data_IF_007435825460
#
_entry.id   IF_007435825460
#
_cell.length_a   1.000
_cell.length_b   1.000
_cell.length_c   1.000
_cell.angle_alpha   90.00
_cell.angle_beta   90.00
_cell.angle_gamma   90.00
#
_symmetry.space_group_name_H-M   'P 1'
#
loop_
_entity.id
_entity.type
_entity.pdbx_description
1 polymer ?
#
# COMPACT_ATOMS: atom_id res chain seq x y z
N UNK A 1 -60.73 -23.20 36.07
CA UNK A 1 -60.86 -24.42 35.56
C UNK A 1 -59.88 -24.57 34.67
N UNK A 2 -58.72 -25.61 34.76
CA UNK A 2 -58.64 -26.60 34.12
C UNK A 2 -57.79 -26.66 32.93
N UNK A 3 -56.44 -27.23 32.56
CA UNK A 3 -55.47 -28.20 33.43
C UNK A 3 -53.93 -28.06 32.08
N UNK A 4 -52.81 -27.79 32.53
CA UNK A 4 -51.83 -28.60 31.51
C UNK A 4 -51.93 -29.88 31.18
N UNK A 5 -51.72 -29.68 29.74
CA UNK A 5 -50.95 -30.59 28.63
C UNK A 5 -50.08 -30.09 27.80
N UNK A 6 -48.95 -30.32 28.62
CA UNK A 6 -47.78 -31.57 28.19
C UNK A 6 -47.17 -31.57 26.81
N UNK A 7 -45.96 -31.54 26.75
CA UNK A 7 -44.32 -31.52 25.76
C UNK A 7 -45.15 -32.34 24.92
N UNK A 8 -44.37 -31.50 24.04
CA UNK A 8 -43.72 -32.37 22.61
C UNK A 8 -42.88 -31.25 21.48
N UNK A 9 -41.67 -31.87 21.11
CA UNK A 9 -41.45 -31.31 19.76
C UNK A 9 -39.80 -30.35 20.22
N UNK A 10 -38.41 -31.12 20.68
CA UNK A 10 -37.24 -30.72 20.40
C UNK A 10 -37.66 -30.28 18.50
N UNK A 11 -36.75 -28.66 18.48
CA UNK A 11 -35.53 -29.04 16.96
C UNK A 11 -35.27 -27.23 16.81
N UNK A 12 -33.55 -27.36 17.61
CA UNK A 12 -33.14 -27.13 16.66
C UNK A 12 -32.80 -26.37 15.32
N UNK A 13 -32.30 -25.20 15.10
CA UNK A 13 -31.52 -24.94 14.00
C UNK A 13 -31.55 -23.17 13.77
N UNK A 14 -30.51 -22.94 14.53
CA UNK A 14 -30.00 -21.52 14.50
C UNK A 14 -29.53 -21.35 13.03
N UNK A 15 -30.28 -20.87 12.12
CA UNK A 15 -29.78 -20.19 10.83
C UNK A 15 -29.83 -18.61 10.85
N UNK A 16 -29.38 -17.66 11.38
CA UNK A 16 -29.29 -16.45 11.38
C UNK A 16 -27.92 -16.03 9.63
N UNK A 17 -28.54 -16.06 8.66
CA UNK A 17 -27.49 -15.64 7.50
C UNK A 17 -27.07 -13.74 7.64
N UNK A 18 -26.13 -14.09 8.80
CA UNK A 18 -25.07 -13.03 9.13
C UNK A 18 -24.16 -12.64 8.07
N UNK A 19 -24.70 -11.46 7.49
CA UNK A 19 -24.08 -10.19 5.89
C UNK A 19 -22.50 -10.03 6.47
N UNK A 20 -21.77 -10.94 5.33
CA UNK A 20 -20.79 -10.85 5.03
C UNK A 20 -20.09 -9.71 3.99
N UNK A 21 -20.17 -8.36 4.08
CA UNK A 21 -19.81 -7.75 3.38
C UNK A 21 -18.16 -8.03 2.89
N UNK A 22 -17.59 -8.32 1.78
CA UNK A 22 -15.99 -8.56 1.87
C UNK A 22 -15.82 -7.34 0.96
N UNK A 23 -15.12 -6.59 1.24
CA UNK A 23 -14.48 -5.09 1.29
C UNK A 23 -12.67 -5.57 1.42
N UNK A 24 -12.39 -5.85 0.66
CA UNK A 24 -10.87 -5.82 0.61
C UNK A 24 -10.20 -5.12 0.69
N UNK A 25 -10.36 -4.25 1.72
CA UNK A 25 -9.07 -2.81 1.95
C UNK A 25 -7.47 -3.48 1.86
N UNK A 26 -6.77 -3.72 0.73
CA UNK A 26 -5.74 -4.19 1.24
C UNK A 26 -4.95 -2.59 0.00
N UNK A 27 -4.87 -1.71 1.14
CA UNK A 27 -4.00 -0.58 1.29
C UNK A 27 -3.09 -1.43 2.13
N UNK A 28 -1.70 -2.23 1.84
CA UNK A 28 -1.08 -2.64 2.12
C UNK A 28 -0.05 -1.48 2.38
N UNK A 29 0.05 -0.80 3.43
CA UNK A 29 1.16 0.26 3.94
C UNK A 29 2.41 -0.26 3.89
N UNK A 30 2.98 -0.83 2.38
CA UNK A 30 4.00 -0.99 2.31
C UNK A 30 5.29 -0.60 3.74
N UNK A 31 5.82 -1.57 4.55
CA UNK A 31 6.69 -1.14 5.71
C UNK A 31 7.47 -0.15 4.87
N UNK A 32 7.52 0.83 5.45
CA UNK A 32 8.44 2.28 4.84
C UNK A 32 10.32 1.54 4.91
N UNK A 33 10.70 0.52 4.09
CA UNK A 33 11.99 0.28 4.20
C UNK A 33 12.60 1.82 3.64
N UNK A 34 13.50 2.13 4.67
CA UNK A 34 13.78 3.59 4.24
C UNK A 34 14.66 3.28 3.24
N UNK A 35 14.35 4.48 2.24
CA UNK A 35 15.22 4.69 1.13
C UNK A 35 16.74 4.97 1.14
N UNK A 36 17.64 4.19 0.54
CA UNK A 36 18.91 4.62 0.74
C UNK A 36 19.45 5.13 -0.73
N UNK A 37 20.65 5.88 -0.07
CA UNK A 37 21.50 6.17 -1.58
C UNK A 37 22.15 5.34 -2.32
N UNK A 38 22.12 5.45 -3.21
CA UNK A 38 22.35 4.28 -4.15
C UNK A 38 20.93 3.75 -4.63
N UNK A 39 20.38 3.58 -3.62
CA UNK A 39 19.20 2.36 -4.48
C UNK A 39 18.64 2.95 -5.67
N UNK A 40 18.46 1.44 -7.18
CA UNK A 40 17.99 2.45 -8.09
C UNK A 40 16.74 2.18 -8.01
N UNK A 41 16.47 3.70 -8.97
CA UNK A 41 14.74 4.31 -8.45
C UNK A 41 13.82 3.70 -9.95
N UNK A 42 12.96 3.47 -9.87
CA UNK A 42 11.89 2.94 -10.70
C UNK A 42 10.98 3.90 -10.84
N UNK A 43 9.93 3.94 -11.88
CA UNK A 43 8.64 4.76 -12.15
C UNK A 43 7.54 3.56 -11.70
N UNK A 44 6.46 4.02 -12.06
CA UNK A 44 5.35 3.32 -11.90
C UNK A 44 5.59 2.21 -13.14
N UNK A 45 5.37 2.39 -14.48
CA UNK A 45 5.56 1.88 -15.25
C UNK A 45 7.01 0.45 -15.01
N UNK A 46 7.48 0.68 -14.23
CA UNK A 46 8.68 -0.28 -14.26
C UNK A 46 10.06 0.22 -14.77
N UNK A 47 10.34 1.62 -15.64
CA UNK A 47 11.32 2.40 -15.89
C UNK A 47 12.17 2.80 -14.96
N UNK A 48 13.44 2.05 -15.40
CA UNK A 48 14.55 2.62 -14.54
C UNK A 48 14.51 4.58 -14.69
N UNK A 49 14.70 5.33 -13.49
CA UNK A 49 15.05 6.53 -13.68
C UNK A 49 16.08 6.62 -13.80
N UNK A 50 17.27 5.94 -12.66
CA UNK A 50 18.77 6.26 -11.85
C UNK A 50 18.64 5.85 -10.98
N UNK A 51 19.44 6.45 -10.32
CA UNK A 51 20.01 5.66 -8.71
C UNK A 51 19.81 7.30 -7.59
N UNK A 52 19.11 6.85 -6.66
CA UNK A 52 18.47 8.24 -5.82
C UNK A 52 20.23 8.65 -4.67
N UNK A 53 20.60 10.10 -5.38
CA UNK A 53 21.71 10.42 -4.87
C UNK A 53 21.47 10.90 -4.13
N UNK A 54 20.36 11.55 -3.32
CA UNK A 54 20.13 12.18 -1.72
C UNK A 54 19.08 11.83 -0.89
N UNK A 55 18.83 11.45 0.01
CA UNK A 55 17.64 11.47 1.12
C UNK A 55 17.08 12.23 1.57
N UNK A 56 16.48 13.26 1.56
CA UNK A 56 16.16 14.07 2.61
C UNK A 56 14.95 13.75 3.69
N UNK A 57 14.93 13.18 4.79
CA UNK A 57 14.35 12.69 5.24
C UNK A 57 13.00 13.87 6.44
N UNK A 58 14.31 15.13 6.40
CA UNK A 58 13.19 16.27 6.87
C UNK A 58 12.56 16.95 6.18
N UNK A 59 12.80 16.78 4.47
CA UNK A 59 11.76 17.54 3.74
C UNK A 59 10.83 16.68 2.97
N UNK A 60 10.65 15.24 3.46
CA UNK A 60 10.12 14.00 2.70
C UNK A 60 10.24 13.91 1.37
N UNK A 61 11.29 13.97 0.71
CA UNK A 61 12.00 13.69 -0.45
C UNK A 61 12.97 13.17 -0.50
N UNK A 62 12.95 12.21 -1.69
CA UNK A 62 14.01 11.89 -2.59
C UNK A 62 14.95 12.54 -3.91
N UNK A 63 16.02 12.54 -4.46
CA UNK A 63 16.21 13.45 -5.56
C UNK A 63 17.27 12.18 -6.10
N UNK A 64 17.27 12.78 -7.33
CA UNK A 64 18.36 11.65 -8.70
C UNK A 64 18.59 12.47 -9.64
N UNK A 65 19.53 12.12 -10.34
CA UNK A 65 20.23 13.28 -11.19
C UNK A 65 19.61 12.41 -13.07
N UNK A 66 19.07 13.12 -13.74
CA UNK A 66 18.09 12.55 -14.58
C UNK A 66 18.91 13.75 -16.22
N UNK A 67 19.56 13.10 -16.72
CA UNK A 67 20.12 14.00 -17.88
C UNK A 67 20.59 15.21 -17.52
N UNK A 68 21.52 15.42 -16.30
CA UNK A 68 22.18 16.51 -15.93
C UNK A 68 20.98 17.05 -14.93
N UNK A 69 19.81 16.81 -14.83
CA UNK A 69 19.27 17.57 -13.92
C UNK A 69 18.20 16.76 -13.11
N UNK A 70 18.62 17.62 -11.87
CA UNK A 70 18.34 17.22 -10.51
C UNK A 70 16.24 16.83 -10.66
N UNK A 71 16.03 15.76 -10.22
CA UNK A 71 14.44 15.63 -9.90
C UNK A 71 14.37 14.90 -8.66
N UNK A 72 13.18 15.51 -7.99
CA UNK A 72 12.71 15.16 -6.52
C UNK A 72 11.55 14.36 -6.96
N UNK A 73 11.06 13.39 -5.64
CA UNK A 73 10.44 12.85 -5.86
C UNK A 73 10.11 12.35 -4.35
N UNK A 74 8.79 12.66 -3.71
CA UNK A 74 8.50 12.96 -2.22
C UNK A 74 8.19 10.70 -2.00
N UNK A 75 9.37 10.77 -0.62
CA UNK A 75 9.16 9.66 0.35
C UNK A 75 7.98 9.19 0.34
N UNK A 76 6.86 9.75 0.50
CA UNK A 76 5.85 9.02 0.68
C UNK A 76 4.84 8.15 -0.76
N UNK A 77 5.57 8.36 -2.06
CA UNK A 77 5.08 7.81 -3.02
C UNK A 77 6.46 6.46 -3.23
N UNK A 78 7.18 6.36 -2.51
CA UNK A 78 8.37 5.70 -3.16
C UNK A 78 8.00 4.33 -1.64
N UNK A 79 7.78 3.30 -2.54
CA UNK A 79 8.04 2.07 -1.97
C UNK A 79 9.56 1.19 -2.13
N UNK A 80 9.72 0.55 -1.58
CA UNK A 80 11.49 -0.08 -1.11
C UNK A 80 10.70 -1.59 -1.36
N UNK A 81 11.53 -2.48 -2.31
CA UNK A 81 11.48 -3.60 -2.31
C UNK A 81 13.58 -4.26 -2.75
N UNK A 82 14.06 -4.34 -1.95
CA UNK A 82 14.95 -4.76 -1.12
C UNK A 82 16.12 -3.93 -1.60
N UNK A 83 16.76 -3.56 -2.36
CA UNK A 83 17.46 -2.48 -3.07
C UNK A 83 17.07 -1.76 -4.43
N UNK A 84 15.88 -1.82 -4.67
CA UNK A 84 14.83 -0.80 -5.73
C UNK A 84 13.92 -0.14 -5.22
N UNK A 85 13.93 1.07 -5.14
CA UNK A 85 13.16 2.18 -5.17
C UNK A 85 11.96 2.36 -5.91
N UNK A 86 10.72 2.13 -6.25
CA UNK A 86 9.66 2.24 -6.85
C UNK A 86 8.59 3.04 -6.52
N UNK A 87 8.50 4.24 -7.54
CA UNK A 87 7.73 5.28 -6.78
C UNK A 87 6.11 5.04 -7.86
N UNK A 88 5.44 5.59 -7.10
CA UNK A 88 3.71 5.26 -8.11
C UNK A 88 3.78 6.96 -9.02
N UNK A 89 4.32 7.35 -8.72
CA UNK A 89 4.55 8.72 -10.07
C UNK A 89 5.26 8.06 -11.53
N UNK A 90 5.17 8.43 -11.89
CA UNK A 90 5.02 8.44 -13.49
C UNK A 90 6.34 9.36 -14.47
N UNK A 91 7.07 8.75 -14.76
CA UNK A 91 8.25 10.15 -15.25
C UNK A 91 7.54 11.91 -15.37
N UNK A 92 6.49 11.57 -16.51
CA UNK A 92 5.70 13.01 -16.80
C UNK A 92 5.41 13.61 -15.67
N UNK A 93 4.48 12.89 -14.48
CA UNK A 93 4.73 13.66 -13.52
C UNK A 93 5.80 14.45 -12.39
N UNK A 94 6.88 13.46 -12.82
CA UNK A 94 8.65 13.86 -12.27
C UNK A 94 9.17 14.88 -12.59
N UNK A 95 8.59 15.41 -14.16
CA UNK A 95 9.50 16.10 -15.18
C UNK A 95 8.52 17.18 -15.55
N UNK A 96 7.21 17.27 -15.22
CA UNK A 96 6.56 18.39 -15.09
C UNK A 96 6.42 19.27 -13.94
#
# INVERSE_FOLDING_TARGET
>A
MNKFVLRGALALALMAPAAAIAQPADNAAAEAAAVKKGYALYDNAGKKLGRVEQVRQSDGYVTFIYNTKIYRVPLASISVDGHAAKTTLSWDEIKG
#
